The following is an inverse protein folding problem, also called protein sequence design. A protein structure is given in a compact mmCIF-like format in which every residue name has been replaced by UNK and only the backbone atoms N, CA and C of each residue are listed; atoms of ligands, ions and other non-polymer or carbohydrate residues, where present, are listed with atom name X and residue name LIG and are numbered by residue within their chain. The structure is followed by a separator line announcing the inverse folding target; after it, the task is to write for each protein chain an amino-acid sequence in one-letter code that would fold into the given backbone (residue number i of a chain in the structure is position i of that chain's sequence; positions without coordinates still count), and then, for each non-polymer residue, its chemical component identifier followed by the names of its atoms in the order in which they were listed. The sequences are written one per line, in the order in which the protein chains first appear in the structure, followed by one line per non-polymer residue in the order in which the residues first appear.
data_IF_444652419983
#
_entry.id   IF_444652419983
#
_cell.length_a   1.000
_cell.length_b   1.000
_cell.length_c   1.000
_cell.angle_alpha   90.00
_cell.angle_beta   90.00
_cell.angle_gamma   90.00
#
_symmetry.space_group_name_H-M   'P 1'
#
loop_
_entity.id
_entity.type
_entity.pdbx_description
1 polymer ?
#
# COMPACT_ATOMS: atom_id res chain seq x y z
N UNK A 1 13.62 -4.41 -2.29
CA UNK A 1 12.87 -5.50 -3.46
C UNK A 1 12.55 -4.34 -4.72
N UNK A 2 12.25 -4.75 -5.79
CA UNK A 2 11.52 -3.37 -6.60
C UNK A 2 10.00 -2.70 -6.23
N UNK A 3 9.94 -1.19 -6.02
CA UNK A 3 9.07 -1.06 -5.85
C UNK A 3 8.39 0.20 -6.48
N UNK A 4 6.39 -0.22 -6.96
CA UNK A 4 6.82 0.94 -8.35
C UNK A 4 5.56 1.45 -7.64
N UNK A 5 5.19 2.68 -8.03
CA UNK A 5 3.72 3.34 -7.94
C UNK A 5 2.86 3.75 -9.19
N UNK A 6 2.03 4.12 -8.36
CA UNK A 6 0.71 3.85 -10.05
C UNK A 6 0.80 5.63 -9.49
N UNK A 7 0.06 6.28 -10.71
CA UNK A 7 -0.30 7.62 -10.65
C UNK A 7 -1.70 7.27 -10.18
N UNK A 8 -2.50 6.49 -9.81
CA UNK A 8 -3.65 6.60 -8.93
C UNK A 8 -3.10 6.55 -7.41
N UNK A 9 -1.91 6.03 -6.55
CA UNK A 9 -1.25 5.95 -5.44
C UNK A 9 -1.47 7.60 -4.86
N UNK A 10 -0.11 8.34 -6.03
CA UNK A 10 0.07 9.23 -5.91
C UNK A 10 -1.39 10.38 -5.97
N UNK A 11 -2.13 10.52 -7.08
CA UNK A 11 -3.52 11.28 -7.10
C UNK A 11 -3.79 11.04 -5.39
N UNK A 12 -4.10 9.89 -4.30
CA UNK A 12 -4.97 9.70 -3.44
C UNK A 12 -3.42 10.07 -2.67
N UNK A 13 -2.93 10.38 -2.22
CA UNK A 13 -1.59 10.78 -1.21
C UNK A 13 -1.98 12.51 -1.41
N UNK A 14 -1.90 13.03 -1.97
CA UNK A 14 -2.62 14.53 -2.18
C UNK A 14 -3.51 14.99 -1.63
N UNK A 15 -4.65 14.12 -1.77
CA UNK A 15 -5.73 13.93 -0.59
C UNK A 15 -5.66 14.08 0.26
N UNK A 16 -4.56 13.09 1.32
CA UNK A 16 -4.37 12.29 2.30
C UNK A 16 -4.07 14.10 3.29
N UNK A 17 -4.51 14.59 4.05
CA UNK A 17 -4.35 15.93 5.09
C UNK A 17 -3.95 15.20 6.28
N UNK A 18 -3.92 13.99 6.83
CA UNK A 18 -3.10 13.75 7.94
C UNK A 18 -1.97 13.26 8.12
N UNK A 19 -1.14 13.97 8.76
CA UNK A 19 0.42 13.80 8.36
C UNK A 19 0.81 12.85 9.35
N UNK A 20 0.24 11.88 10.33
CA UNK A 20 0.33 10.69 11.11
C UNK A 20 0.20 9.73 9.60
N UNK A 21 -1.02 9.69 9.05
CA UNK A 21 -0.87 8.28 7.59
C UNK A 21 0.38 9.21 6.88
N UNK A 22 0.63 9.94 6.44
CA UNK A 22 1.76 10.49 6.15
C UNK A 22 3.28 9.78 6.06
N UNK A 23 3.21 10.16 7.34
CA UNK A 23 4.03 9.79 8.22
C UNK A 23 4.61 8.16 8.15
N UNK A 24 3.48 7.10 8.05
CA UNK A 24 3.12 5.98 8.49
C UNK A 24 3.73 5.23 6.85
N UNK A 25 2.66 5.85 6.17
CA UNK A 25 2.84 5.62 4.32
C UNK A 25 4.26 5.31 4.08
N UNK A 26 5.18 6.35 4.46
CA UNK A 26 6.81 7.18 4.09
C UNK A 26 7.24 5.66 5.21
N UNK A 27 7.53 5.51 6.12
CA UNK A 27 7.72 4.44 6.92
C UNK A 27 7.87 3.08 6.43
N UNK A 28 6.30 3.14 5.57
CA UNK A 28 6.19 1.72 5.06
C UNK A 28 7.13 1.59 3.14
N UNK A 29 6.86 2.73 2.94
CA UNK A 29 7.70 2.67 1.63
C UNK A 29 9.41 2.56 1.87
N UNK A 30 9.62 2.89 2.74
CA UNK A 30 11.28 2.87 3.08
C UNK A 30 11.75 1.22 3.89
N UNK A 31 10.80 1.11 4.27
CA UNK A 31 10.76 -0.62 4.43
C UNK A 31 10.38 -1.64 3.40
N UNK A 32 9.58 -1.17 2.83
CA UNK A 32 9.28 -2.08 1.29
C UNK A 32 11.15 -1.60 0.15
N UNK A 33 11.56 -0.66 0.29
CA UNK A 33 12.51 -0.67 -0.17
C UNK A 33 13.83 -1.29 -0.27
N UNK A 34 14.11 -1.45 1.27
CA UNK A 34 14.59 -1.98 2.13
C UNK A 34 14.35 -3.92 2.18
N UNK A 35 13.44 -4.24 1.74
CA UNK A 35 13.41 -5.38 2.28
C UNK A 35 13.61 -6.45 1.12
N UNK A 36 14.19 -7.57 1.37
CA UNK A 36 14.67 -8.36 0.29
C UNK A 36 13.30 -9.01 -0.16
N UNK A 37 12.57 -9.57 0.67
CA UNK A 37 11.10 -10.16 0.32
C UNK A 37 9.73 -9.10 0.47
N UNK A 38 8.62 -10.00 -0.01
CA UNK A 38 7.44 -9.11 0.72
C UNK A 38 7.32 -9.43 1.86
N UNK A 39 7.61 -10.60 2.55
CA UNK A 39 7.16 -11.16 3.56
C UNK A 39 7.92 -10.09 4.92
N UNK A 40 8.79 -9.50 5.14
CA UNK A 40 9.71 -8.67 5.45
C UNK A 40 8.83 -6.92 5.48
N UNK A 41 7.74 -7.04 4.97
CA UNK A 41 6.85 -5.86 5.42
C UNK A 41 5.82 -5.91 6.04
N UNK A 42 6.13 -5.25 7.12
CA UNK A 42 5.21 -5.51 8.69
C UNK A 42 3.81 -4.78 7.68
N UNK A 43 2.29 -5.68 8.21
CA UNK A 43 1.33 -5.11 8.43
C UNK A 43 0.92 -5.46 7.18
N UNK A 44 1.59 -6.12 6.51
CA UNK A 44 1.22 -6.35 4.53
C UNK A 44 0.29 -8.13 4.58
N UNK A 45 -0.99 -8.00 4.62
CA UNK A 45 -2.20 -8.67 4.28
C UNK A 45 -2.73 -8.81 3.17
N UNK A 46 -2.45 -10.10 2.91
CA UNK A 46 -3.48 -10.82 1.63
C UNK A 46 -4.73 -10.20 1.77
N UNK A 47 -5.44 -10.06 0.21
CA UNK A 47 -6.93 -9.96 0.38
C UNK A 47 -7.68 -11.13 0.02
N UNK A 48 -8.73 -11.55 0.59
CA UNK A 48 -9.40 -12.61 0.29
C UNK A 48 -9.92 -12.95 -1.18
N UNK A 49 -9.91 -13.74 -1.67
CA UNK A 49 -10.16 -14.58 -3.25
C UNK A 49 -9.32 -13.98 -4.52
N UNK A 50 -8.15 -13.06 -4.20
CA UNK A 50 -7.43 -12.64 -4.91
C UNK A 50 -5.98 -13.11 -4.28
N UNK A 51 -5.26 -13.72 -5.44
CA UNK A 51 -3.94 -13.72 -5.51
C UNK A 51 -2.76 -12.97 -5.54
N UNK A 52 -2.80 -12.07 -6.59
CA UNK A 52 -1.65 -10.98 -5.69
C UNK A 52 -1.86 -10.04 -5.15
N UNK A 53 -2.93 -9.47 -4.50
CA UNK A 53 -3.75 -8.17 -4.02
C UNK A 53 -3.62 -8.36 -2.45
N UNK A 54 -2.68 -7.66 -2.09
CA UNK A 54 -2.83 -7.20 -0.67
C UNK A 54 -3.03 -5.64 -0.42
N UNK A 55 -2.84 -5.57 1.18
CA UNK A 55 -3.42 -4.45 2.04
C UNK A 55 -2.77 -3.98 3.08
N UNK A 56 -1.75 -2.56 3.41
CA UNK A 56 -1.50 -2.78 4.72
C UNK A 56 -2.26 -1.77 4.99
N UNK A 57 -2.55 -1.68 6.45
CA UNK A 57 -3.34 -0.66 7.21
C UNK A 57 -2.49 0.89 7.61
N UNK A 58 -2.89 1.39 7.44
CA UNK A 58 -2.03 2.86 7.95
C UNK A 58 -3.15 3.80 8.72
N UNK A 59 -3.11 3.85 10.20
CA UNK A 59 -4.54 4.15 10.72
C UNK A 59 -5.96 3.61 10.24
N UNK A 60 -6.52 4.80 9.78
CA UNK A 60 -8.32 5.04 8.72
C UNK A 60 -7.69 4.33 7.57
N UNK A 61 -6.43 4.94 6.80
CA UNK A 61 -6.46 4.62 5.37
C UNK A 61 -5.89 3.18 5.44
N UNK A 62 -5.92 2.94 4.01
CA UNK A 62 -5.33 1.22 3.46
C UNK A 62 -4.63 1.56 1.99
N UNK A 63 -3.79 1.16 2.12
CA UNK A 63 -2.55 1.22 0.97
C UNK A 63 -3.04 0.20 0.32
N UNK A 64 -3.46 0.03 -1.08
CA UNK A 64 -3.28 -1.06 -1.39
C UNK A 64 -2.50 -1.17 -2.67
N UNK A 65 -1.59 -3.10 -2.52
CA UNK A 65 -0.51 -2.78 -3.13
C UNK A 65 -0.64 -4.36 -3.92
N UNK A 66 -0.18 -4.43 -5.00
CA UNK A 66 -0.29 -5.79 -5.72
C UNK A 66 1.17 -6.27 -5.83
N UNK A 67 0.98 -7.34 -5.83
CA UNK A 67 2.85 -8.62 -5.76
C UNK A 67 2.78 -9.13 -6.98
N UNK A 68 3.53 -8.82 -7.58
CA UNK A 68 4.11 -9.89 -9.27
C UNK A 68 5.43 -10.19 -8.42
N UNK A 69 5.72 -11.38 -8.21
CA UNK A 69 7.14 -12.06 -8.12
C UNK A 69 7.90 -10.91 -7.17
N UNK A 70 8.99 -10.25 -7.57
CA UNK A 70 9.56 -9.27 -7.22
C UNK A 70 9.64 -7.69 -7.15
N UNK A 71 8.39 -7.76 -7.67
CA UNK A 71 8.08 -6.14 -7.15
C UNK A 71 6.64 -5.97 -6.73
N UNK A 72 7.13 -5.00 -5.93
CA UNK A 72 5.55 -4.23 -4.88
C UNK A 72 5.23 -2.75 -5.72
N UNK A 73 3.99 -2.83 -6.49
CA UNK A 73 3.19 -2.14 -7.18
C UNK A 73 2.34 -1.28 -5.79
N UNK A 74 2.68 -0.07 -5.81
CA UNK A 74 1.57 0.37 -4.44
C UNK A 74 0.37 1.36 -5.44
N UNK A 75 -1.14 0.60 -5.47
CA UNK A 75 -1.72 1.01 -6.16
C UNK A 75 -2.71 2.19 -5.51
N UNK A 76 -3.37 2.30 -4.42
CA UNK A 76 -4.13 3.03 -3.74
C UNK A 76 -3.51 3.31 -2.23
N UNK A 77 -3.84 4.99 -2.03
CA UNK A 77 -3.59 5.10 -0.86
C UNK A 77 -5.56 5.60 -0.19
N UNK A 78 -6.20 5.06 0.31
CA UNK A 78 -7.65 4.98 0.11
C UNK A 78 -8.44 5.35 1.90
N UNK A 79 -8.87 5.89 2.34
CA UNK A 79 -9.55 6.09 3.65
C UNK A 79 -10.56 4.90 3.46
N UNK A 80 -10.99 4.28 5.07
CA UNK A 80 -11.60 2.90 5.10
C UNK A 80 -12.74 2.67 4.58
N UNK A 81 -13.19 3.56 4.66
CA UNK A 81 -14.63 3.39 3.71
C UNK A 81 -14.65 3.67 2.32
N UNK A 82 -13.58 4.42 1.38
CA UNK A 82 -13.69 4.08 0.14
C UNK A 82 -12.80 3.04 -0.35
N UNK A 83 -11.87 2.36 0.21
CA UNK A 83 -10.93 1.24 -0.45
C UNK A 83 -11.86 0.13 -1.16
N UNK A 84 -12.80 -0.38 -0.47
CA UNK A 84 -13.43 -1.69 -1.36
C UNK A 84 -14.42 -1.00 -2.68
N UNK A 85 -14.30 0.68 -2.77
CA UNK A 85 -15.06 0.54 -4.04
C UNK A 85 -14.14 0.69 -5.14
N UNK A 86 -12.42 0.50 -4.55
CA UNK A 86 -11.29 0.71 -5.63
C UNK A 86 -10.61 0.07 -5.70
N UNK A 87 -10.36 -0.86 -4.53
CA UNK A 87 -9.32 -1.99 -4.40
C UNK A 87 -9.26 -2.49 -3.04
N UNK A 88 -9.12 -3.93 -3.44
CA UNK A 88 -9.31 -4.71 -4.22
C UNK A 88 -10.71 -5.07 -4.61
#
# INVERSE_FOLDING_TARGET
MIVRFRKSFERDLKKVKHRSVLRQVREIIEQAEMASEYREVAGLRKMTGHNEYYRIRCGEYRIGIVLNGVEMEFVRCLHRREVYRYFP
#
